data_IF_591485895868
#
_entry.id   IF_591485895868
#
_cell.length_a   1.000
_cell.length_b   1.000
_cell.length_c   1.000
_cell.angle_alpha   90.00
_cell.angle_beta   90.00
_cell.angle_gamma   90.00
#
_symmetry.space_group_name_H-M   'P 1'
#
loop_
_entity.id
_entity.type
_entity.pdbx_description
1 polymer ?
#
# COMPACT_ATOMS: atom_id res chain seq x y z
N UNK A 1 3.89 -21.78 -11.58
CA UNK A 1 2.72 -21.42 -10.89
C UNK A 1 3.40 -19.56 -10.70
N UNK A 2 4.16 -19.49 -10.55
CA UNK A 2 5.26 -18.15 -10.11
C UNK A 2 5.50 -16.75 -11.15
N UNK A 3 5.78 -17.35 -12.30
CA UNK A 3 6.43 -16.70 -13.20
C UNK A 3 4.83 -16.32 -13.93
N UNK A 4 3.68 -17.35 -13.95
CA UNK A 4 2.61 -16.45 -14.97
C UNK A 4 1.97 -15.47 -13.79
N UNK A 5 1.86 -15.66 -12.68
CA UNK A 5 1.24 -15.02 -11.65
C UNK A 5 1.89 -13.32 -11.58
N UNK A 6 3.60 -13.37 -11.69
CA UNK A 6 3.90 -11.85 -11.73
C UNK A 6 3.71 -11.44 -13.08
N UNK A 7 3.54 -12.02 -13.99
CA UNK A 7 3.25 -11.61 -15.46
C UNK A 7 1.88 -10.89 -15.71
N UNK A 8 1.47 -11.28 -14.71
CA UNK A 8 -0.53 -11.37 -14.69
C UNK A 8 -0.60 -9.67 -14.06
N UNK A 9 0.18 -10.11 -12.84
CA UNK A 9 0.66 -8.78 -12.15
C UNK A 9 0.88 -7.44 -12.86
N UNK A 10 2.03 -7.73 -13.27
CA UNK A 10 2.37 -6.54 -14.41
C UNK A 10 1.77 -5.95 -15.23
N UNK A 11 1.34 -6.82 -16.39
CA UNK A 11 0.15 -6.61 -17.21
C UNK A 11 -1.22 -5.52 -16.44
N UNK A 12 -2.07 -6.10 -15.35
CA UNK A 12 -2.96 -5.83 -14.57
C UNK A 12 -2.67 -4.22 -14.44
N UNK A 13 -1.07 -4.21 -13.72
CA UNK A 13 -1.21 -2.60 -13.18
C UNK A 13 -0.38 -1.95 -13.77
N UNK A 14 0.26 -2.53 -14.80
CA UNK A 14 0.30 -0.90 -15.76
C UNK A 14 -0.33 -1.12 -16.97
N UNK A 15 -1.53 -1.54 -17.03
CA UNK A 15 -2.82 -1.30 -17.81
C UNK A 15 -3.97 -0.12 -16.90
N UNK A 16 -3.97 -0.57 -15.63
CA UNK A 16 -4.44 0.34 -14.47
C UNK A 16 -4.07 1.39 -14.50
N UNK A 17 -2.57 1.70 -14.39
CA UNK A 17 -1.57 3.03 -14.63
C UNK A 17 -2.56 3.62 -15.28
N UNK A 18 -2.18 3.50 -16.91
CA UNK A 18 -2.51 3.70 -18.20
C UNK A 18 -4.26 4.45 -18.12
N UNK A 19 -4.92 4.18 -17.09
CA UNK A 19 -6.52 4.44 -16.85
C UNK A 19 -6.58 5.05 -15.68
N UNK A 20 -5.55 5.69 -14.62
CA UNK A 20 -5.77 5.83 -13.78
C UNK A 20 -6.29 7.21 -13.44
N UNK A 21 -6.74 7.66 -12.61
CA UNK A 21 -7.38 8.76 -12.35
C UNK A 21 -6.27 10.24 -12.17
N UNK A 22 -6.52 11.34 -12.29
CA UNK A 22 -5.44 11.95 -11.43
C UNK A 22 -5.87 13.22 -10.95
N UNK A 23 -5.23 13.72 -9.50
CA UNK A 23 -5.85 15.08 -8.69
C UNK A 23 -4.43 15.83 -8.52
N UNK A 24 -4.57 17.02 -8.70
CA UNK A 24 -3.57 18.11 -8.26
C UNK A 24 -3.95 18.77 -6.76
N UNK A 25 -5.09 18.21 -6.34
CA UNK A 25 -5.02 19.48 -5.22
C UNK A 25 -6.36 18.17 -4.33
N UNK A 26 -5.86 18.30 -2.86
CA UNK A 26 -4.96 19.14 -2.07
C UNK A 26 -2.88 19.25 -2.32
N UNK A 27 -3.25 17.80 -2.79
CA UNK A 27 -1.35 17.43 -3.28
C UNK A 27 -1.66 16.53 -4.71
N UNK A 28 -0.81 16.39 -5.25
CA UNK A 28 -0.72 15.46 -6.82
C UNK A 28 -0.93 13.93 -5.92
N UNK A 29 -2.16 13.27 -6.68
CA UNK A 29 -2.31 11.89 -6.29
C UNK A 29 -3.51 11.18 -7.45
N UNK A 30 -3.55 9.50 -6.99
CA UNK A 30 -3.90 9.09 -8.02
C UNK A 30 -4.66 7.72 -8.00
N UNK A 31 -5.99 7.89 -8.39
CA UNK A 31 -6.97 7.13 -8.14
C UNK A 31 -6.90 5.76 -9.19
N UNK A 32 -6.42 4.25 -9.03
CA UNK A 32 -5.92 3.19 -9.82
C UNK A 32 -7.12 2.69 -9.72
N UNK A 33 -7.99 2.10 -11.10
CA UNK A 33 -9.05 1.13 -10.26
C UNK A 33 -8.19 -0.40 -11.55
N UNK A 34 -8.49 -1.07 -9.93
CA UNK A 34 -8.04 -2.49 -10.32
C UNK A 34 -6.34 -2.92 -10.96
N UNK A 35 -5.80 -2.48 -9.92
CA UNK A 35 -4.21 -2.33 -10.02
C UNK A 35 -3.71 -3.94 -9.94
N UNK A 36 -4.85 -5.25 -9.74
CA UNK A 36 -4.04 -6.67 -9.27
C UNK A 36 -5.49 -7.27 -10.51
N UNK A 37 -4.40 -8.41 -10.24
CA UNK A 37 -5.22 -9.67 -11.14
C UNK A 37 -6.71 -9.98 -9.70
N UNK A 38 -7.87 -10.80 -10.20
CA UNK A 38 -8.73 -10.57 -9.61
C UNK A 38 -8.86 -12.18 -8.40
N UNK A 39 -7.83 -12.77 -8.63
CA UNK A 39 -7.60 -14.61 -8.12
C UNK A 39 -6.32 -13.82 -7.00
N UNK A 40 -5.67 -13.30 -7.18
CA UNK A 40 -4.90 -12.48 -6.56
C UNK A 40 -5.48 -11.59 -4.84
N UNK A 41 -6.67 -11.00 -5.61
CA UNK A 41 -7.35 -9.98 -4.69
C UNK A 41 -8.02 -11.28 -4.17
N UNK A 42 -8.70 -12.25 -4.17
CA UNK A 42 -9.27 -13.29 -3.96
C UNK A 42 -8.44 -13.82 -2.59
N UNK A 43 -6.93 -14.34 -2.64
CA UNK A 43 -6.31 -14.85 -2.23
C UNK A 43 -6.17 -14.03 -0.67
N UNK A 44 -5.74 -12.44 -1.33
CA UNK A 44 -5.54 -11.59 -0.09
C UNK A 44 -6.81 -11.17 0.76
N UNK A 45 -8.08 -11.16 0.54
CA UNK A 45 -9.43 -10.94 0.92
C UNK A 45 -9.54 -12.61 2.10
N UNK A 46 -9.14 -13.54 1.25
CA UNK A 46 -9.00 -14.68 2.59
C UNK A 46 -7.88 -15.35 3.15
N UNK A 47 -7.30 -14.45 3.22
CA UNK A 47 -5.83 -14.72 4.10
C UNK A 47 -6.32 -14.56 5.38
N UNK A 48 -6.08 -15.16 6.15
CA UNK A 48 -6.73 -15.34 7.95
C UNK A 48 -5.18 -15.10 8.85
N UNK A 49 -4.90 -13.78 9.08
CA UNK A 49 -3.86 -12.99 10.18
C UNK A 49 -4.53 -13.29 11.33
N UNK A 50 -4.20 -12.72 12.74
CA UNK A 50 -4.48 -12.03 13.62
C UNK A 50 -5.10 -11.07 13.50
N UNK A 51 -6.20 -10.73 13.83
CA UNK A 51 -6.52 -9.55 14.11
C UNK A 51 -5.69 -8.58 14.87
N UNK A 52 -5.32 -7.27 14.89
CA UNK A 52 -4.43 -6.72 16.26
C UNK A 52 -5.90 -6.38 16.84
N UNK A 53 -4.98 -6.51 18.12
CA UNK A 53 -5.57 -5.98 19.71
C UNK A 53 -5.27 -4.45 19.94
N UNK A 54 -5.76 -3.24 19.51
CA UNK A 54 -5.61 -1.81 20.02
C UNK A 54 -5.30 -1.46 21.15
N UNK A 55 -5.85 -2.15 22.09
CA UNK A 55 -5.33 -1.74 23.79
C UNK A 55 -5.81 -0.97 24.50
N UNK A 56 -6.63 -0.55 23.38
CA UNK A 56 -7.30 0.94 23.73
C UNK A 56 -6.53 2.12 23.40
N UNK A 57 -5.53 2.48 22.92
CA UNK A 57 -4.81 3.16 22.39
C UNK A 57 -4.83 3.34 20.77
N UNK A 58 -5.15 4.32 20.23
CA UNK A 58 -4.94 4.41 18.78
C UNK A 58 -3.96 5.83 18.35
N UNK A 59 -4.17 6.12 17.11
CA UNK A 59 -3.69 7.52 16.66
C UNK A 59 -2.14 7.62 16.49
N UNK A 60 -0.99 6.76 16.52
CA UNK A 60 0.10 6.88 15.96
C UNK A 60 0.37 5.39 15.37
N UNK A 61 1.32 5.24 14.58
CA UNK A 61 1.41 4.05 13.74
C UNK A 61 2.61 3.30 14.46
N UNK A 62 3.35 3.91 15.20
CA UNK A 62 4.20 3.47 16.08
C UNK A 62 3.34 2.20 17.32
N UNK A 63 2.44 2.34 17.70
CA UNK A 63 2.32 1.49 19.11
C UNK A 63 1.48 0.22 18.83
N UNK A 64 1.82 -0.59 17.56
CA UNK A 64 1.21 -1.76 17.23
C UNK A 64 2.26 -2.87 16.37
N UNK A 65 3.35 -1.89 16.24
CA UNK A 65 4.40 -3.11 15.02
C UNK A 65 4.23 -4.17 14.89
N UNK A 66 4.43 -5.17 16.23
CA UNK A 66 4.45 -6.11 16.50
C UNK A 66 3.11 -6.77 16.08
N UNK A 67 2.05 -6.42 15.48
CA UNK A 67 1.26 -6.94 14.78
C UNK A 67 0.59 -6.76 13.45
N UNK A 68 1.68 -6.13 12.63
CA UNK A 68 1.92 -5.41 11.56
C UNK A 68 2.56 -6.84 10.87
N UNK A 69 1.29 -7.26 9.80
CA UNK A 69 2.21 -8.51 8.66
C UNK A 69 2.61 -7.36 7.56
N UNK A 70 3.90 -8.51 6.76
CA UNK A 70 4.15 -7.92 5.41
C UNK A 70 4.94 -8.97 4.61
N UNK A 71 4.72 -8.52 3.66
CA UNK A 71 5.17 -9.27 2.26
C UNK A 71 7.10 -9.08 2.55
N UNK A 72 7.14 -10.06 3.88
CA UNK A 72 8.76 -10.25 4.77
C UNK A 72 8.97 -11.26 3.62
N UNK A 73 10.33 -12.07 4.12
CA UNK A 73 10.98 -13.32 3.39
C UNK A 73 9.97 -14.77 4.58
N UNK A 74 9.81 -14.54 5.22
CA UNK A 74 8.77 -15.70 6.18
C UNK A 74 7.87 -15.47 5.39
N UNK A 75 6.82 -14.21 4.99
CA UNK A 75 5.71 -14.68 4.53
C UNK A 75 5.29 -15.14 2.38
N UNK A 76 6.39 -14.74 2.43
CA UNK A 76 6.87 -15.30 1.21
C UNK A 76 7.44 -16.68 0.74
N UNK A 77 8.12 -16.76 1.50
CA UNK A 77 7.70 -18.51 1.94
C UNK A 77 7.08 -19.19 1.66
N UNK A 78 5.89 -19.01 2.51
CA UNK A 78 4.57 -19.80 2.95
C UNK A 78 3.39 -19.28 2.23
N UNK A 79 3.33 -18.13 1.15
CA UNK A 79 2.06 -17.63 1.16
C UNK A 79 2.69 -16.81 -0.77
N UNK A 80 1.74 -17.95 -1.47
CA UNK A 80 1.98 -17.59 -3.23
C UNK A 80 1.58 -16.55 -3.80
N UNK A 81 0.51 -15.63 -3.34
CA UNK A 81 0.12 -14.55 -3.51
C UNK A 81 1.27 -13.24 -3.17
N UNK A 82 1.79 -13.40 -2.02
CA UNK A 82 2.94 -12.98 -1.30
C UNK A 82 4.50 -12.47 -2.11
N UNK A 83 5.08 -14.04 -2.71
CA UNK A 83 5.63 -14.14 -3.42
C UNK A 83 5.33 -13.39 -4.46
N UNK A 84 4.19 -13.92 -5.26
CA UNK A 84 3.90 -13.18 -6.63
C UNK A 84 3.97 -11.36 -6.46
N UNK A 85 3.39 -11.12 -5.49
CA UNK A 85 3.58 -9.93 -5.39
C UNK A 85 4.81 -9.04 -5.29
N UNK A 86 5.54 -9.76 -4.31
CA UNK A 86 6.63 -9.43 -4.05
C UNK A 86 7.89 -9.49 -5.18
N UNK A 87 7.84 -10.60 -5.95
CA UNK A 87 8.80 -10.45 -7.53
C UNK A 87 7.99 -9.97 -8.45
N UNK A 88 6.79 -9.28 -9.01
CA UNK A 88 6.40 -8.52 -9.47
C UNK A 88 6.95 -6.85 -9.09
N UNK A 89 6.60 -6.70 -7.92
CA UNK A 89 7.09 -5.22 -7.26
C UNK A 89 8.39 -5.34 -7.38
N UNK A 90 9.10 -5.88 -7.28
CA UNK A 90 10.67 -5.97 -7.25
C UNK A 90 11.64 -5.75 -8.74
N UNK A 91 10.37 -6.04 -10.00
CA UNK A 91 10.76 -6.91 -11.29
C UNK A 91 11.89 -5.50 -11.38
N UNK A 92 12.49 -5.32 -12.56
CA UNK A 92 12.95 -4.37 -13.41
C UNK A 92 12.24 -3.22 -14.27
N UNK A 93 11.15 -4.03 -14.71
CA UNK A 93 10.43 -3.46 -15.63
C UNK A 93 8.98 -3.06 -14.78
N UNK A 94 9.13 -3.59 -13.96
CA UNK A 94 7.88 -2.89 -13.06
C UNK A 94 7.89 -1.74 -12.46
N UNK A 95 9.50 -1.57 -11.73
CA UNK A 95 10.28 0.20 -11.71
C UNK A 95 10.09 0.75 -12.20
N UNK A 96 10.81 0.69 -13.24
CA UNK A 96 10.59 1.21 -14.77
C UNK A 96 9.39 2.23 -14.89
N UNK A 97 8.31 0.93 -15.23
CA UNK A 97 7.03 1.64 -15.71
C UNK A 97 6.22 2.31 -14.03
N UNK A 98 6.87 2.20 -12.77
CA UNK A 98 6.79 2.87 -12.05
C UNK A 98 7.30 4.25 -11.87
N UNK A 99 8.68 4.44 -12.31
CA UNK A 99 9.22 5.64 -12.05
C UNK A 99 8.64 6.49 -13.71
N UNK A 100 8.65 5.77 -14.43
CA UNK A 100 7.96 6.77 -15.75
C UNK A 100 6.48 7.53 -15.23
N UNK A 101 5.58 6.85 -14.80
CA UNK A 101 4.51 6.88 -14.72
C UNK A 101 4.51 8.23 -13.41
N UNK A 102 4.90 7.90 -12.63
CA UNK A 102 4.78 8.89 -11.11
C UNK A 102 6.31 9.91 -10.98
N UNK A 103 6.60 9.86 -12.28
CA UNK A 103 8.11 10.97 -12.24
C UNK A 103 8.73 10.52 -11.15
N UNK A 104 9.04 9.27 -10.76
CA UNK A 104 10.07 9.10 -9.18
C UNK A 104 11.34 8.21 -9.93
N UNK A 105 12.60 8.23 -9.07
CA UNK A 105 13.53 7.26 -8.85
C UNK A 105 13.28 6.57 -7.86
N UNK A 106 13.32 4.97 -8.04
CA UNK A 106 13.16 3.89 -7.34
C UNK A 106 14.49 3.10 -7.50
N UNK A 107 15.58 3.44 -8.38
CA UNK A 107 16.82 2.20 -7.91
C UNK A 107 17.56 2.87 -7.13
N UNK A 108 18.11 1.60 -6.47
CA UNK A 108 18.80 1.49 -5.44
C UNK A 108 17.55 1.70 -3.87
N UNK A 109 16.09 1.77 -3.97
CA UNK A 109 15.42 1.29 -2.90
C UNK A 109 15.05 0.01 -2.70
N UNK A 110 14.47 -0.11 -1.85
CA UNK A 110 13.75 -1.47 -1.35
C UNK A 110 12.14 -1.31 -1.18
N UNK A 111 11.85 -3.09 -1.73
CA UNK A 111 10.35 -2.61 -1.63
C UNK A 111 9.56 -3.49 -0.33
N UNK A 112 9.34 -2.48 0.12
CA UNK A 112 8.24 -2.87 1.32
C UNK A 112 6.57 -2.91 0.43
N UNK A 113 5.83 -4.15 1.28
CA UNK A 113 4.49 -3.77 1.16
C UNK A 113 3.92 -4.41 2.17
N UNK A 114 3.36 -3.78 3.17
CA UNK A 114 2.56 -4.30 4.29
C UNK A 114 1.07 -4.69 3.90
N UNK A 115 0.66 -5.70 4.72
CA UNK A 115 -0.17 -6.29 4.72
C UNK A 115 -1.23 -5.81 5.85
N UNK A 116 -1.95 -4.65 5.71
CA UNK A 116 -3.01 -3.90 6.86
C UNK A 116 -4.07 -4.49 6.97
N UNK A 117 -4.51 -4.74 8.59
CA UNK A 117 -5.76 -4.91 9.42
C UNK A 117 -6.36 -3.68 10.25
N UNK A 118 -7.38 -2.85 9.91
CA UNK A 118 -7.51 -2.32 10.69
C UNK A 118 -8.98 -2.76 11.34
N UNK A 119 -9.09 -2.61 12.70
CA UNK A 119 -10.25 -2.47 13.07
C UNK A 119 -11.30 -1.68 13.99
N UNK A 120 -12.24 -1.89 14.66
CA UNK A 120 -13.26 -0.60 15.29
C UNK A 120 -12.26 -0.36 16.02
N UNK A 121 -12.54 0.87 16.38
CA UNK A 121 -11.49 1.92 16.99
C UNK A 121 -10.46 2.73 16.57
N UNK A 122 -10.11 1.79 15.20
CA UNK A 122 -8.94 2.26 14.96
C UNK A 122 -8.67 3.95 14.07
N UNK A 123 -7.94 4.53 14.22
CA UNK A 123 -7.79 6.24 14.07
C UNK A 123 -6.67 6.29 13.67
N UNK A 124 -6.08 7.22 12.29
CA UNK A 124 -4.75 7.77 11.99
C UNK A 124 -4.80 9.24 12.14
N UNK A 125 -3.87 9.90 12.56
CA UNK A 125 -3.57 11.37 12.95
C UNK A 125 -3.10 12.14 10.88
N UNK A 126 -3.62 12.91 11.50
CA UNK A 126 -3.75 13.65 9.77
C UNK A 126 -1.19 13.76 9.86
N UNK A 127 -0.75 12.93 9.16
CA UNK A 127 0.28 13.07 8.78
C UNK A 127 0.91 13.30 7.27
N UNK A 128 2.05 13.45 7.37
CA UNK A 128 2.80 13.36 6.11
C UNK A 128 4.17 11.82 5.90
N UNK A 129 4.51 11.00 5.05
CA UNK A 129 5.05 9.83 5.07
C UNK A 129 6.61 10.30 5.47
N UNK A 130 7.25 9.46 6.47
CA UNK A 130 8.72 9.46 6.25
C UNK A 130 9.27 9.94 4.99
N UNK A 131 10.39 10.94 5.02
CA UNK A 131 11.14 10.71 3.86
C UNK A 131 11.80 10.30 2.99
N UNK A 132 12.07 9.22 3.68
CA UNK A 132 12.41 7.87 3.12
C UNK A 132 11.72 6.81 2.49
N UNK A 133 10.34 7.64 2.30
CA UNK A 133 9.51 6.99 1.14
C UNK A 133 9.14 7.64 -0.30
N UNK A 134 9.67 6.92 -1.13
CA UNK A 134 9.59 7.42 -2.43
C UNK A 134 8.30 7.37 -3.35
N UNK A 135 7.24 6.48 -3.12
CA UNK A 135 6.31 6.06 -3.49
C UNK A 135 5.42 5.64 -2.41
N UNK A 136 4.07 5.61 -1.74
CA UNK A 136 3.27 5.18 -1.29
C UNK A 136 1.89 4.67 -2.26
N UNK A 137 1.32 3.47 -2.62
CA UNK A 137 0.46 2.79 -2.94
C UNK A 137 -0.43 2.08 -2.02
N UNK A 138 -1.46 2.49 -1.90
CA UNK A 138 -2.35 2.26 -0.71
C UNK A 138 -3.60 0.94 -1.55
N UNK A 139 -3.63 -0.04 -1.40
CA UNK A 139 -4.27 -0.77 -2.33
C UNK A 139 -5.64 -1.71 -1.39
N UNK A 140 -7.21 -1.50 -1.64
CA UNK A 140 -7.96 -1.27 -0.56
C UNK A 140 -8.17 -3.24 -1.27
N UNK A 141 -8.54 -3.59 0.29
CA UNK A 141 -8.88 -5.25 -0.09
C UNK A 141 -10.25 -5.74 0.37
N UNK A 142 -10.53 -5.49 1.61
CA UNK A 142 -12.04 -5.97 2.13
C UNK A 142 -13.24 -5.18 1.43
N UNK A 143 -14.42 -5.81 1.30
CA UNK A 143 -15.92 -5.49 1.18
C UNK A 143 -17.08 -5.73 1.97
N UNK A 144 -16.54 -5.71 3.54
CA UNK A 144 -17.73 -5.51 4.45
C UNK A 144 -18.60 -4.90 4.13
N UNK A 145 -19.90 -4.83 4.83
CA UNK A 145 -20.99 -3.81 5.26
C UNK A 145 -20.48 -2.25 5.32
N UNK A 146 -20.64 -1.32 4.90
CA UNK A 146 -20.11 0.14 5.65
C UNK A 146 -18.63 -0.07 5.18
N UNK A 147 -18.02 -0.80 4.02
CA UNK A 147 -17.01 -0.42 4.11
C UNK A 147 -16.27 0.53 2.95
N UNK A 148 -17.35 0.86 2.08
CA UNK A 148 -17.04 1.86 0.87
C UNK A 148 -16.76 3.14 1.74
N UNK A 149 -16.92 3.49 3.04
CA UNK A 149 -16.55 4.62 3.49
C UNK A 149 -15.05 4.68 4.39
N UNK A 150 -14.75 3.72 4.26
CA UNK A 150 -13.06 3.05 5.01
C UNK A 150 -12.18 3.65 4.31
N UNK A 151 -12.43 4.74 3.21
CA UNK A 151 -10.45 5.09 2.78
C UNK A 151 -10.00 5.71 3.46
N UNK A 152 -8.85 6.09 2.92
CA UNK A 152 -7.80 6.98 2.99
C UNK A 152 -8.42 8.29 3.19
N UNK A 153 -8.52 9.00 4.49
CA UNK A 153 -8.53 10.43 4.49
C UNK A 153 -7.45 11.52 3.87
N UNK A 154 -7.92 12.80 3.08
CA UNK A 154 -6.56 13.41 2.48
C UNK A 154 -7.18 15.00 3.23
N UNK A 155 -5.85 15.80 3.14
CA UNK A 155 -6.01 16.75 4.15
C UNK A 155 -5.10 18.14 3.03
N UNK A 156 -5.61 18.70 3.50
CA UNK A 156 -4.74 20.33 2.99
C UNK A 156 -3.32 20.29 3.44
N UNK A 157 -2.44 21.17 3.31
CA UNK A 157 -1.20 21.67 4.01
C UNK A 157 -1.64 22.10 5.74
N UNK A 158 -2.86 22.81 5.72
CA UNK A 158 -2.97 23.19 7.00
C UNK A 158 -3.73 21.93 8.05
N UNK A 159 -3.72 20.55 7.27
CA UNK A 159 -4.38 19.32 7.92
C UNK A 159 -6.11 19.70 7.82
N UNK A 160 -6.43 20.61 7.14
CA UNK A 160 -8.25 20.69 7.02
C UNK A 160 -8.32 19.60 6.16
N UNK A 161 -9.65 18.43 6.74
CA UNK A 161 -9.96 17.75 5.75
C UNK A 161 -10.53 17.65 4.44
N UNK A 162 -10.39 17.27 3.31
CA UNK A 162 -10.92 17.57 1.80
C UNK A 162 -11.66 17.17 1.25
N UNK A 163 -10.84 15.50 1.19
CA UNK A 163 -11.91 14.16 0.78
C UNK A 163 -11.67 12.94 1.68
N UNK A 164 -12.00 12.02 0.82
CA UNK A 164 -11.72 10.64 1.09
C UNK A 164 -11.43 9.77 0.11
N UNK A 165 -11.09 8.95 -0.18
CA UNK A 165 -10.24 7.82 -1.36
C UNK A 165 -11.84 7.11 -1.18
N UNK A 166 -12.42 6.37 -2.18
CA UNK A 166 -13.43 5.21 -1.90
C UNK A 166 -12.93 4.28 -1.76
N UNK A 167 -13.44 3.35 -0.60
CA UNK A 167 -12.56 2.11 -0.74
C UNK A 167 -13.62 1.13 -0.89
N UNK A 168 -12.96 0.19 -1.99
CA UNK A 168 -13.35 -0.80 -2.56
C UNK A 168 -12.28 -2.11 -2.79
N UNK A 169 -12.82 -3.30 -2.93
CA UNK A 169 -11.64 -3.93 -3.58
C UNK A 169 -10.82 -3.43 -4.43
N UNK A 170 -9.89 -4.14 -5.05
CA UNK A 170 -8.80 -3.53 -5.89
C UNK A 170 -9.16 -2.26 -6.77
N UNK A 171 -8.63 -1.39 -5.56
CA UNK A 171 -9.32 -0.01 -6.07
C UNK A 171 -7.61 0.46 -5.24
N UNK A 172 -7.03 1.54 -5.63
CA UNK A 172 -6.11 2.57 -4.57
C UNK A 172 -5.76 3.58 -4.85
N UNK A 173 -5.12 4.00 -3.68
CA UNK A 173 -4.97 5.56 -4.15
C UNK A 173 -3.28 5.72 -3.84
N UNK A 174 -2.55 6.83 -5.00
CA UNK A 174 -1.47 6.35 -4.76
C UNK A 174 -0.88 7.92 -4.50
N UNK A 175 0.25 8.07 -3.79
CA UNK A 175 0.64 9.33 -4.23
C UNK A 175 2.62 9.69 -3.64
N UNK A 176 3.24 10.06 -4.17
CA UNK A 176 4.61 10.88 -4.61
C UNK A 176 4.79 11.49 -2.67
N UNK A 177 5.45 11.10 -1.57
CA UNK A 177 5.71 11.65 -0.75
C UNK A 177 6.12 13.06 -0.11
N UNK A 178 5.69 13.82 0.42
CA UNK A 178 6.46 15.30 0.88
C UNK A 178 5.51 15.75 1.71
N UNK A 179 6.60 16.88 2.12
CA UNK A 179 5.91 17.59 3.58
C UNK A 179 4.73 18.44 3.46
N UNK A 180 3.63 17.69 2.46
CA UNK A 180 2.20 18.61 2.01
C UNK A 180 1.57 17.35 2.11
N UNK A 181 1.95 16.33 1.68
CA UNK A 181 0.93 15.32 1.51
C UNK A 181 0.47 14.50 2.79
N UNK A 182 -0.61 15.41 3.31
CA UNK A 182 -1.45 14.77 4.92
C UNK A 182 -2.32 13.91 3.95
N UNK A 183 -2.30 12.59 4.72
CA UNK A 183 -2.92 12.15 5.09
C UNK A 183 -3.39 11.33 6.00
N UNK A 184 -4.64 10.36 6.41
CA UNK A 184 -4.79 9.72 7.56
C UNK A 184 -6.19 8.84 7.53
N UNK A 185 -6.38 8.50 8.89
CA UNK A 185 -7.55 8.09 8.84
C UNK A 185 -8.72 8.54 9.89
N UNK A 186 -9.81 9.18 9.76
CA UNK A 186 -10.99 9.71 10.76
C UNK A 186 -11.67 8.28 11.68
N UNK A 187 -11.78 8.76 12.43
CA UNK A 187 -12.32 7.44 13.62
C UNK A 187 -13.42 7.25 13.05
N UNK A 188 -13.66 6.00 12.40
CA UNK A 188 -15.05 5.67 12.49
C UNK A 188 -15.35 4.17 12.92
N UNK A 189 -16.33 3.86 12.46
CA UNK A 189 -17.13 2.52 12.48
C UNK A 189 -16.70 1.32 11.73
N UNK A 190 -15.84 -0.01 12.17
CA UNK A 190 -15.36 -0.85 11.35
C UNK A 190 -15.56 -2.19 11.46
N UNK A 191 -17.03 -2.14 10.24
CA UNK A 191 -17.43 -3.63 10.70
C UNK A 191 -16.75 -4.74 10.19
N UNK A 192 -16.19 -5.69 11.24
CA UNK A 192 -14.99 -6.65 11.08
C UNK A 192 -13.91 -6.00 10.92
N UNK A 193 -13.09 -6.25 9.80
CA UNK A 193 -11.70 -6.35 9.97
C UNK A 193 -11.18 -4.97 8.11
N UNK A 194 -10.76 -4.33 8.61
CA UNK A 194 -10.92 -3.59 7.12
C UNK A 194 -9.17 -4.05 6.70
N UNK A 195 -9.03 -4.65 5.65
CA UNK A 195 -7.84 -4.81 5.14
C UNK A 195 -7.53 -4.19 3.61
N UNK A 196 -5.87 -3.79 3.69
CA UNK A 196 -5.35 -3.39 2.56
C UNK A 196 -4.27 -3.76 2.23
N UNK A 197 -3.12 -3.25 1.39
CA UNK A 197 -1.88 -3.03 0.72
C UNK A 197 -1.54 -2.36 1.25
N UNK A 198 -0.41 -1.53 1.86
CA UNK A 198 0.67 -0.46 1.68
C UNK A 198 1.71 -0.81 1.23
N UNK A 199 1.90 -0.56 -0.11
CA UNK A 199 3.15 -0.86 -1.05
C UNK A 199 3.83 0.65 -0.80
N UNK A 200 5.22 0.34 -0.38
CA UNK A 200 6.44 1.57 -0.41
C UNK A 200 7.35 1.02 -1.10
N UNK A 201 8.02 2.21 -1.95
CA UNK A 201 9.85 1.81 -2.22
C UNK A 201 10.19 2.50 -1.08
N UNK A 202 10.95 2.38 -0.12
CA UNK A 202 11.67 2.80 0.84
C UNK A 202 13.22 3.17 0.32
N UNK A 203 13.86 4.19 0.71
CA UNK A 203 15.82 4.53 0.92
C UNK A 203 16.66 3.54 2.05
N UNK A 204 17.34 3.08 1.40
CA UNK A 204 18.62 2.68 2.26
C UNK A 204 19.11 2.59 3.72
N UNK A 205 17.86 4.11 3.91
CA UNK A 205 17.56 4.58 5.70
C UNK A 205 16.41 3.93 6.24
N UNK A 206 15.85 3.49 5.76
CA UNK A 206 15.02 2.36 6.30
C UNK A 206 15.41 1.28 7.30
N UNK A 207 15.19 1.31 8.13
CA UNK A 207 15.62 0.83 9.65
C UNK A 207 15.12 -1.15 9.72
N UNK A 208 14.31 -1.08 9.62
CA UNK A 208 13.60 -2.35 9.91
C UNK A 208 13.30 -3.18 8.93
N UNK A 209 14.66 -3.84 8.58
CA UNK A 209 14.82 -4.76 7.58
C UNK A 209 13.91 -5.73 7.10
N UNK A 210 13.39 -5.79 8.16
CA UNK A 210 12.54 -7.55 8.58
C UNK A 210 10.97 -7.45 7.63
N UNK A 211 10.81 -5.81 7.31
CA UNK A 211 9.61 -5.36 6.73
C UNK A 211 9.66 -5.49 5.16
N UNK A 212 11.00 -5.69 4.99
CA UNK A 212 11.20 -6.00 3.52
C UNK A 212 10.79 -6.76 2.98
N UNK A 213 10.62 -7.07 1.42
CA UNK A 213 10.15 -8.28 0.49
C UNK A 213 11.72 -8.90 0.41
N UNK A 214 13.04 -8.04 0.04
CA UNK A 214 14.09 -8.87 -0.09
C UNK A 214 14.92 -7.52 0.54
N UNK A 215 15.42 -7.77 1.67
CA UNK A 215 16.25 -7.15 2.56
C UNK A 215 17.90 -6.93 2.07
N UNK A 216 18.29 -7.65 0.93
CA UNK A 216 19.77 -7.55 0.80
C UNK A 216 19.91 -7.07 -0.49
N UNK A 217 18.57 -6.94 -1.39
CA UNK A 217 18.85 -6.57 -2.04
C UNK A 217 17.58 -5.68 -2.88
N UNK A 218 18.46 -4.41 -3.54
CA UNK A 218 17.44 -3.37 -3.88
C UNK A 218 16.93 -3.35 -5.51
N UNK A 219 15.76 -2.50 -5.64
CA UNK A 219 15.28 -2.60 -6.40
C UNK A 219 16.66 -2.03 -8.11
N UNK A 220 16.17 -2.38 -8.95
CA UNK A 220 16.59 -1.59 -9.99
C UNK A 220 16.08 -1.55 -11.28
N UNK A 221 15.79 -0.48 -11.47
CA UNK A 221 14.88 -0.02 -12.68
C UNK A 221 16.00 -0.12 -14.12
N UNK A 222 16.25 -0.97 -14.89
CA UNK A 222 16.67 -1.10 -15.74
C UNK A 222 15.72 -0.83 -17.08
N UNK A 223 15.84 0.35 -18.00
CA UNK A 223 15.82 1.13 -18.80
C UNK A 223 15.90 0.54 -20.67
#
# INVERSE_FOLDING_TARGET
MSELAQDQIFESFTEALGRASSFDAPYQHWFIERPLPDDIIEDLQTMQFPAPDLGGVSGKRELHNDQRHYVDQDNIARLPAFAALANAFQAPEMAAAIEDFFSVDLNGTFLRIEYAQDVTGFWLEPHTDLGVKRLTVLIYLSDGDGHGNLGTDVYTGDKKWMKRSPFRPNFAMAFVPGDHTYHGFEAREISGVRKSLILNYVTTDWRDREQLAFPDQTVSAER
#
